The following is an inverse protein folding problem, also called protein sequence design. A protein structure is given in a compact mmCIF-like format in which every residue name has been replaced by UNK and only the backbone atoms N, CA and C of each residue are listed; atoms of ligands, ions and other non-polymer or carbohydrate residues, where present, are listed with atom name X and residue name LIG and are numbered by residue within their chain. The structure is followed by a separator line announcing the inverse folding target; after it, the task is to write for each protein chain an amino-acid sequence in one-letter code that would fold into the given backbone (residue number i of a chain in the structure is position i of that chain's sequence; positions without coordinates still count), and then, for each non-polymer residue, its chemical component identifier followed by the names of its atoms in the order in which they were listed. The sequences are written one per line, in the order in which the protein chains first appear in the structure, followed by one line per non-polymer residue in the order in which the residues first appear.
data_IF_972921368462
#
_entry.id   IF_972921368462
#
_cell.length_a   1.000
_cell.length_b   1.000
_cell.length_c   1.000
_cell.angle_alpha   90.00
_cell.angle_beta   90.00
_cell.angle_gamma   90.00
#
_symmetry.space_group_name_H-M   'P 1'
#
loop_
_entity.id
_entity.type
_entity.pdbx_description
1 polymer ?
#
# COMPACT_ATOMS: atom_id res chain seq x y z
N UNK A 1 -18.57 -26.58 -5.82
CA UNK A 1 -18.64 -25.51 -4.88
C UNK A 1 -17.07 -24.38 -5.43
N UNK A 2 -16.86 -23.72 -6.39
CA UNK A 2 -15.82 -23.40 -6.92
C UNK A 2 -15.19 -22.45 -5.57
N UNK A 3 -14.13 -22.19 -5.19
CA UNK A 3 -13.34 -21.00 -5.24
C UNK A 3 -11.90 -21.80 -5.36
N UNK A 4 -11.56 -21.85 -6.42
CA UNK A 4 -10.51 -21.58 -7.02
C UNK A 4 -9.32 -20.57 -6.50
N UNK A 5 -8.34 -21.31 -6.20
CA UNK A 5 -7.14 -20.40 -5.82
C UNK A 5 -6.04 -19.46 -6.82
N UNK A 6 -6.79 -18.32 -6.18
CA UNK A 6 -5.87 -16.86 -6.64
C UNK A 6 -4.31 -16.99 -5.80
N UNK A 7 -3.71 -17.15 -5.80
CA UNK A 7 -2.51 -16.54 -5.55
C UNK A 7 -2.11 -16.28 -7.35
N UNK A 8 -2.03 -14.22 -6.47
CA UNK A 8 -1.67 -13.50 -7.64
C UNK A 8 -0.60 -13.55 -8.12
N UNK A 9 -0.35 -14.55 -9.47
CA UNK A 9 1.25 -14.48 -10.06
C UNK A 9 0.91 -13.12 -10.65
N UNK A 10 1.42 -12.59 -10.51
CA UNK A 10 2.00 -11.09 -11.63
C UNK A 10 2.06 -11.26 -12.79
N UNK A 11 1.86 -11.61 -14.00
CA UNK A 11 1.93 -11.01 -15.23
C UNK A 11 1.21 -10.07 -15.58
N UNK A 12 2.00 -8.77 -15.46
CA UNK A 12 1.72 -7.54 -15.96
C UNK A 12 2.60 -7.58 -16.99
N UNK A 13 2.05 -7.63 -18.33
CA UNK A 13 2.66 -7.50 -19.54
C UNK A 13 3.28 -6.44 -19.53
N UNK A 14 4.32 -5.90 -19.67
CA UNK A 14 4.91 -4.64 -20.36
C UNK A 14 6.07 -4.79 -21.20
N UNK A 15 5.79 -4.78 -22.70
CA UNK A 15 6.63 -4.85 -23.81
C UNK A 15 7.60 -3.40 -23.60
N UNK A 16 8.72 -3.93 -23.55
CA UNK A 16 9.69 -2.92 -23.54
C UNK A 16 11.46 -3.76 -24.26
N UNK A 17 11.47 -4.11 -25.18
CA UNK A 17 12.80 -4.82 -25.42
C UNK A 17 14.13 -3.79 -24.83
N UNK A 18 14.71 -4.28 -24.28
CA UNK A 18 15.86 -3.73 -23.49
C UNK A 18 17.23 -4.54 -22.96
N UNK A 19 18.00 -5.50 -23.43
CA UNK A 19 18.53 -6.37 -23.22
C UNK A 19 19.80 -6.03 -21.93
N UNK A 20 20.64 -6.68 -21.24
CA UNK A 20 21.59 -6.68 -20.33
C UNK A 20 21.09 -6.84 -18.82
N UNK A 21 21.51 -7.79 -18.10
CA UNK A 21 21.63 -8.48 -16.88
C UNK A 21 21.85 -8.22 -16.06
N UNK A 22 21.60 -7.89 -14.63
CA UNK A 22 21.85 -8.33 -13.21
C UNK A 22 21.29 -8.50 -11.90
N UNK A 23 21.59 -9.53 -11.84
CA UNK A 23 21.17 -10.56 -10.39
C UNK A 23 19.70 -10.38 -9.97
N UNK A 24 19.56 -11.70 -9.66
CA UNK A 24 18.19 -11.63 -8.52
C UNK A 24 18.44 -11.10 -7.66
N UNK A 25 18.17 -9.78 -7.41
CA UNK A 25 17.55 -8.73 -6.08
C UNK A 25 16.54 -9.72 -5.61
N UNK A 26 16.77 -10.29 -4.05
CA UNK A 26 15.81 -10.81 -3.46
C UNK A 26 14.80 -9.94 -2.71
N UNK A 27 13.89 -9.37 -3.41
CA UNK A 27 13.28 -8.71 -3.26
C UNK A 27 12.16 -9.23 -2.20
N UNK A 28 12.25 -8.27 -0.97
CA UNK A 28 11.48 -8.84 0.32
C UNK A 28 10.27 -9.51 -0.24
N UNK A 29 10.02 -10.70 0.54
CA UNK A 29 8.43 -11.04 0.14
C UNK A 29 7.38 -9.72 0.00
N UNK A 30 6.64 -9.64 -1.27
CA UNK A 30 6.03 -8.63 -1.01
C UNK A 30 4.75 -8.91 -0.04
N UNK A 31 4.39 -8.50 0.37
CA UNK A 31 3.33 -8.51 1.98
C UNK A 31 1.78 -8.39 1.01
N UNK A 32 0.86 -9.46 0.83
CA UNK A 32 -0.14 -9.23 0.41
C UNK A 32 -1.28 -8.50 0.34
N UNK A 33 -2.17 -8.12 -0.32
CA UNK A 33 -2.93 -7.08 0.52
C UNK A 33 -3.69 -7.63 1.29
N UNK A 34 -4.22 -8.38 1.46
CA UNK A 34 -5.01 -9.25 2.56
C UNK A 34 -4.06 -9.20 3.71
N UNK A 35 -2.86 -9.08 3.85
CA UNK A 35 -2.04 -8.98 5.36
C UNK A 35 -2.82 -7.49 5.70
N UNK A 36 -2.88 -6.40 5.12
CA UNK A 36 -3.48 -5.38 5.25
C UNK A 36 -4.52 -5.08 5.68
N UNK A 37 -5.64 -5.73 5.51
CA UNK A 37 -7.05 -6.08 5.66
C UNK A 37 -6.91 -6.55 6.93
N UNK A 38 -6.35 -7.82 7.31
CA UNK A 38 -6.34 -8.62 8.93
C UNK A 38 -5.84 -7.31 9.43
N UNK A 39 -4.81 -6.78 9.44
CA UNK A 39 -3.55 -6.64 10.46
C UNK A 39 -4.60 -4.91 10.46
N UNK A 40 -5.34 -4.44 10.38
CA UNK A 40 -5.81 -3.11 10.39
C UNK A 40 -7.57 -2.91 10.18
N UNK A 41 -7.80 -2.51 11.66
CA UNK A 41 -9.11 -2.67 12.31
C UNK A 41 -10.27 -1.08 11.26
N UNK A 42 -9.48 -0.45 10.82
CA UNK A 42 -9.85 0.70 9.86
C UNK A 42 -9.42 0.66 8.84
N UNK A 43 -10.30 0.63 7.63
CA UNK A 43 -9.94 -0.26 5.90
C UNK A 43 -9.04 1.40 5.51
N UNK A 44 -9.04 2.35 6.16
CA UNK A 44 -8.79 3.87 5.44
C UNK A 44 -6.98 3.29 5.85
N UNK A 45 -7.01 2.77 7.20
CA UNK A 45 -5.44 3.01 7.60
C UNK A 45 -4.77 1.70 6.66
N UNK A 46 -5.01 0.38 6.85
CA UNK A 46 -5.27 -0.76 5.56
C UNK A 46 -4.80 -0.46 4.07
N UNK A 47 -5.77 0.14 3.86
CA UNK A 47 -5.15 0.91 2.66
C UNK A 47 -4.22 2.20 2.09
N UNK A 48 -4.12 2.87 3.22
CA UNK A 48 -2.83 3.53 3.22
C UNK A 48 -1.52 3.26 3.63
N UNK A 49 -1.73 2.24 4.46
CA UNK A 49 -0.20 1.56 4.66
C UNK A 49 -0.26 0.20 4.14
N UNK A 50 -0.84 -0.12 3.15
CA UNK A 50 -0.88 -0.60 1.75
C UNK A 50 0.04 0.14 0.54
N UNK A 51 -0.20 1.22 0.21
CA UNK A 51 -0.13 2.06 -0.60
C UNK A 51 1.42 2.58 0.15
N UNK A 52 1.49 3.02 0.86
CA UNK A 52 2.86 3.24 1.86
C UNK A 52 3.92 1.96 1.66
N UNK A 53 3.78 0.86 1.62
CA UNK A 53 4.62 -0.25 1.39
C UNK A 53 5.41 -0.02 -0.17
N UNK A 54 5.08 0.44 -0.49
CA UNK A 54 5.82 0.79 -1.82
C UNK A 54 5.32 0.06 -3.26
N UNK A 55 4.75 -1.10 -2.92
CA UNK A 55 4.85 -2.16 -3.88
C UNK A 55 3.30 -2.35 -4.52
N UNK A 56 2.00 -1.22 -4.71
CA UNK A 56 0.85 -1.49 -4.54
C UNK A 56 1.06 -0.37 -5.38
N UNK A 57 -0.20 0.00 -6.22
CA UNK A 57 -0.84 1.52 -6.96
C UNK A 57 -2.22 1.36 -6.15
N UNK A 58 -2.72 3.35 -6.37
CA UNK A 58 -3.87 3.42 -5.58
C UNK A 58 -4.80 2.40 -6.00
N UNK A 59 -5.01 2.20 -7.36
CA UNK A 59 -5.88 1.21 -8.60
C UNK A 59 -5.61 -0.02 -8.06
N UNK A 60 -4.93 -0.56 -7.65
CA UNK A 60 -4.38 -1.98 -7.10
C UNK A 60 -5.13 -2.01 -5.58
N UNK A 61 -5.00 -0.87 -5.15
CA UNK A 61 -5.29 -1.22 -3.55
C UNK A 61 -6.98 -1.24 -3.69
N UNK A 62 -7.61 -0.04 -4.32
CA UNK A 62 -8.60 0.17 -4.63
C UNK A 62 -9.54 -1.24 -4.85
N UNK A 63 -9.01 -1.92 -6.31
CA UNK A 63 -9.77 -3.30 -7.01
C UNK A 63 -9.65 -4.40 -5.40
N UNK A 64 -8.52 -4.26 -4.70
CA UNK A 64 -8.51 -5.39 -3.45
C UNK A 64 -9.56 -4.72 -2.47
N UNK A 65 -9.70 -3.42 -2.12
CA UNK A 65 -10.60 -3.18 -1.55
C UNK A 65 -11.96 -2.77 -1.57
N UNK A 66 -12.50 -3.14 -3.22
CA UNK A 66 -13.48 -2.88 -3.56
C UNK A 66 -14.15 -1.36 -3.78
N UNK A 67 -12.83 -0.60 -3.51
CA UNK A 67 -13.08 1.01 -3.34
C UNK A 67 -12.17 1.84 -4.84
N UNK A 68 -13.23 2.54 -4.78
CA UNK A 68 -12.84 3.58 -6.10
C UNK A 68 -11.26 4.05 -5.99
N UNK A 69 -10.31 4.44 -6.91
CA UNK A 69 -9.30 5.14 -6.82
C UNK A 69 -9.14 6.33 -5.71
N UNK A 70 -10.61 6.75 -6.08
CA UNK A 70 -10.56 8.75 -5.49
C UNK A 70 -10.75 8.11 -3.93
N UNK A 71 -11.15 7.03 -3.44
CA UNK A 71 -11.21 6.61 -2.42
C UNK A 71 -10.10 6.40 -1.30
N UNK A 72 -9.28 5.58 -2.20
CA UNK A 72 -7.78 5.30 -1.57
C UNK A 72 -7.11 6.94 -1.67
N UNK A 73 -7.18 7.72 -2.72
CA UNK A 73 -6.41 9.06 -2.41
C UNK A 73 -6.62 9.68 -1.58
N UNK A 74 -8.21 9.89 -1.37
CA UNK A 74 -8.79 10.35 0.01
C UNK A 74 -8.39 10.13 1.69
N UNK A 75 -8.34 8.53 1.98
CA UNK A 75 -7.96 8.06 2.70
C UNK A 75 -6.24 8.09 2.52
N UNK A 76 -5.22 8.77 2.04
CA UNK A 76 -3.80 8.72 2.10
C UNK A 76 -3.50 10.29 2.19
N UNK A 77 -4.52 11.12 1.69
CA UNK A 77 -4.21 12.45 2.01
C UNK A 77 -4.21 12.68 3.25
N UNK A 78 -5.86 12.01 4.07
CA UNK A 78 -6.02 12.24 5.27
C UNK A 78 -4.75 11.84 6.24
N UNK A 79 -4.28 10.36 6.20
CA UNK A 79 -3.51 9.82 7.03
C UNK A 79 -2.15 10.88 6.81
N UNK A 80 -1.76 11.32 5.78
CA UNK A 80 -0.58 12.50 5.42
C UNK A 80 -0.94 13.56 6.38
N UNK A 81 -1.84 14.46 6.64
CA UNK A 81 -2.58 15.07 7.60
C UNK A 81 -2.34 14.78 8.67
N UNK A 82 -2.81 14.00 8.91
CA UNK A 82 -2.91 12.92 10.42
C UNK A 82 -1.52 13.21 11.03
N UNK A 83 -0.05 12.81 10.44
CA UNK A 83 0.95 12.55 10.39
C UNK A 83 1.62 13.85 10.57
N UNK A 84 1.05 14.86 10.14
CA UNK A 84 1.44 16.03 10.13
C UNK A 84 1.10 16.93 11.41
N UNK A 85 -0.17 16.70 11.98
CA UNK A 85 -0.64 17.38 12.99
C UNK A 85 -0.01 16.24 14.25
N UNK A 86 0.35 15.50 14.27
CA UNK A 86 0.93 14.61 15.29
C UNK A 86 2.15 14.92 15.09
N UNK A 87 2.96 14.82 14.17
CA UNK A 87 4.45 15.53 13.96
C UNK A 87 4.20 17.09 15.02
N UNK A 88 3.84 17.76 14.53
CA UNK A 88 3.41 19.06 15.43
C UNK A 88 3.18 19.19 16.47
N UNK A 89 2.01 17.99 17.02
CA UNK A 89 2.32 17.83 18.36
C UNK A 89 2.90 17.14 19.21
N UNK A 90 3.70 16.16 18.50
CA UNK A 90 5.28 15.78 19.58
C UNK A 90 6.01 16.49 19.41
N UNK A 91 6.66 17.21 18.78
CA UNK A 91 7.17 18.44 18.53
C UNK A 91 7.19 19.63 19.86
N UNK A 92 5.72 20.01 19.26
CA UNK A 92 5.58 21.28 20.71
C UNK A 92 5.75 20.72 21.91
N UNK A 93 5.13 19.56 22.19
CA UNK A 93 5.30 19.15 23.78
C UNK A 93 6.87 18.44 23.95
N UNK A 94 7.70 18.44 23.04
CA UNK A 94 9.24 18.46 22.98
C UNK A 94 9.47 19.62 23.33
N UNK A 95 9.44 20.64 22.88
CA UNK A 95 9.75 22.12 23.19
C UNK A 95 9.15 23.00 24.50
N UNK A 96 8.81 22.28 25.43
CA UNK A 96 8.32 22.66 26.55
C UNK A 96 8.45 22.26 27.59
N UNK A 97 9.33 21.70 27.66
CA UNK A 97 10.22 20.82 28.68
C UNK A 97 11.88 21.34 28.69
#
# INVERSE_FOLDING_TARGET
MMILSMTCSVNSALNNHSKDIPGKQKQAPVKPLSYFVDRYKNPDEGMTQAYLSGHCTLAQVGEHFGVSYATVSRAVKQAEKRKRARQIYVLTLRYFQ
#
